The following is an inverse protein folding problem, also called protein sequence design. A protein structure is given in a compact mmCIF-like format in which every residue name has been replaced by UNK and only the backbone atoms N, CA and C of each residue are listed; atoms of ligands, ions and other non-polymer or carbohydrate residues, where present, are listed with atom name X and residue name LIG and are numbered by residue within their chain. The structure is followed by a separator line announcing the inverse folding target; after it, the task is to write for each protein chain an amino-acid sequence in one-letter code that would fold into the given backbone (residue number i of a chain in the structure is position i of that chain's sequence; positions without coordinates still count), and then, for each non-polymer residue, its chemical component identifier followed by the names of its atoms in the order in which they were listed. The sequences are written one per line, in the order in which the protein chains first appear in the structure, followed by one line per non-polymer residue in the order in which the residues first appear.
data_IF_326279840596
#
_entry.id   IF_326279840596
#
_cell.length_a   1.000
_cell.length_b   1.000
_cell.length_c   1.000
_cell.angle_alpha   90.00
_cell.angle_beta   90.00
_cell.angle_gamma   90.00
#
_symmetry.space_group_name_H-M   'P 1'
#
loop_
_entity.id
_entity.type
_entity.pdbx_description
1 polymer ?
#
# COMPACT_ATOMS: atom_id res chain seq x y z
N UNK A 1 -16.04 2.12 -10.50
CA UNK A 1 -15.96 1.75 -9.22
C UNK A 1 -15.94 3.14 -8.52
N UNK A 2 -16.56 3.62 -7.34
CA UNK A 2 -16.48 4.42 -6.58
C UNK A 2 -15.25 5.17 -5.33
N UNK A 3 -14.74 5.93 -5.24
CA UNK A 3 -13.52 6.13 -3.90
C UNK A 3 -13.88 5.27 -2.80
N UNK A 4 -15.01 4.99 -2.55
CA UNK A 4 -15.61 4.61 -1.25
C UNK A 4 -15.15 3.08 -1.46
N UNK A 5 -15.89 2.28 -2.68
CA UNK A 5 -15.75 0.88 -2.66
C UNK A 5 -14.34 0.49 -3.10
N UNK A 6 -13.51 1.28 -3.62
CA UNK A 6 -11.49 1.20 -3.47
C UNK A 6 -11.12 1.21 -2.48
N UNK A 7 -11.46 1.99 -1.48
CA UNK A 7 -10.61 2.36 -0.40
C UNK A 7 -11.54 1.19 0.90
N UNK A 8 -12.70 0.92 1.00
CA UNK A 8 -12.66 -0.30 1.80
C UNK A 8 -12.57 -1.80 1.03
N UNK A 9 -12.54 -1.93 -0.35
CA UNK A 9 -11.34 -3.09 -1.00
C UNK A 9 -10.13 -3.31 -0.17
N UNK A 10 -9.53 -2.12 -0.56
CA UNK A 10 -8.03 -1.75 -0.01
C UNK A 10 -8.18 -1.86 1.68
N UNK A 11 -8.48 -1.46 1.77
CA UNK A 11 -8.95 -1.65 3.80
C UNK A 11 -8.48 -3.03 4.30
N UNK A 12 -9.81 -3.74 3.46
CA UNK A 12 -9.88 -5.45 3.88
C UNK A 12 -8.89 -6.17 3.32
N UNK A 13 -8.20 -6.14 2.25
CA UNK A 13 -7.56 -6.75 1.29
C UNK A 13 -5.95 -6.82 1.86
N UNK A 14 -5.35 -5.52 2.84
CA UNK A 14 -4.56 -5.02 2.72
C UNK A 14 -4.42 -5.00 4.65
N UNK A 15 -5.53 -5.24 4.95
CA UNK A 15 -5.93 -5.26 6.82
C UNK A 15 -5.22 -3.52 6.89
N UNK A 16 -5.51 -2.66 6.75
CA UNK A 16 -5.26 -1.79 6.97
C UNK A 16 -6.20 -0.33 7.58
N UNK A 17 -6.40 -0.78 8.73
CA UNK A 17 -8.11 0.07 9.37
C UNK A 17 -7.49 1.63 9.04
N UNK A 18 -6.34 2.26 9.28
CA UNK A 18 -6.21 3.93 9.07
C UNK A 18 -5.77 4.19 7.43
N UNK A 19 -5.96 3.46 6.70
CA UNK A 19 -5.60 3.59 4.86
C UNK A 19 -6.75 4.21 4.88
N UNK A 20 -6.54 5.52 4.64
CA UNK A 20 -7.29 7.03 3.70
C UNK A 20 -6.41 7.01 2.07
N UNK A 21 -7.22 6.78 1.10
CA UNK A 21 -6.63 6.67 0.10
C UNK A 21 -6.82 8.62 -0.82
N UNK A 22 -5.96 9.32 -0.57
CA UNK A 22 -6.11 10.15 -1.29
C UNK A 22 -6.32 10.39 -2.70
N UNK A 23 -7.38 9.97 -3.05
CA UNK A 23 -8.30 9.93 -4.57
C UNK A 23 -8.70 10.80 -4.46
N UNK A 24 -8.81 10.93 -5.87
CA UNK A 24 -10.50 12.35 -6.21
C UNK A 24 -11.32 11.55 -6.01
N UNK A 25 -12.56 11.92 -5.44
CA UNK A 25 -13.84 11.26 -4.98
C UNK A 25 -14.99 11.88 -5.93
N UNK A 26 -14.28 12.07 -6.76
CA UNK A 26 -15.59 13.10 -8.42
C UNK A 26 -15.02 11.84 -9.90
N UNK A 27 -14.34 10.89 -8.83
CA UNK A 27 -13.54 10.42 -10.57
C UNK A 27 -14.47 8.35 -10.26
N UNK A 28 -14.51 7.92 -11.39
CA UNK A 28 -15.28 5.89 -11.55
C UNK A 28 -13.41 5.94 -11.88
N UNK A 29 -13.21 5.23 -10.68
CA UNK A 29 -11.80 3.62 -10.60
C UNK A 29 -12.54 3.01 -11.71
N UNK A 30 -11.86 2.25 -12.41
CA UNK A 30 -12.14 1.23 -13.33
C UNK A 30 -11.27 0.03 -12.23
N UNK A 31 -11.34 -1.08 -12.79
CA UNK A 31 -11.00 -2.66 -12.20
C UNK A 31 -9.38 -2.24 -11.97
N UNK A 32 -8.87 -2.21 -13.35
CA UNK A 32 -8.05 -2.01 -13.69
C UNK A 32 -6.84 -0.98 -12.89
N UNK A 33 -7.56 0.48 -12.68
CA UNK A 33 -6.80 1.30 -11.78
C UNK A 33 -6.89 0.43 -10.47
N UNK A 34 -7.94 -0.13 -9.85
CA UNK A 34 -7.46 -0.65 -8.23
C UNK A 34 -6.29 -1.52 -8.16
N UNK A 35 -6.00 -2.69 -9.35
CA UNK A 35 -5.58 -3.41 -9.68
C UNK A 35 -3.65 -2.85 -8.91
N UNK A 36 -3.85 -1.54 -10.75
CA UNK A 36 -2.56 -0.63 -10.43
C UNK A 36 -2.22 -0.09 -9.04
N UNK A 37 -3.46 0.44 -8.37
CA UNK A 37 -2.95 0.90 -7.17
C UNK A 37 -2.71 0.30 -5.78
N UNK A 38 -3.60 -0.90 -6.39
CA UNK A 38 -2.96 -2.12 -5.10
C UNK A 38 -1.76 -2.69 -4.96
N UNK A 39 -0.95 -2.70 -6.27
CA UNK A 39 0.13 -2.81 -6.45
C UNK A 39 0.92 -2.18 -6.49
N UNK A 40 0.75 -0.86 -6.59
CA UNK A 40 1.58 0.63 -5.90
C UNK A 40 1.81 0.15 -4.52
N UNK A 41 1.04 0.41 -3.90
CA UNK A 41 0.16 0.50 -2.33
C UNK A 41 1.43 -0.80 -1.51
N UNK A 42 1.38 -2.07 -2.18
CA UNK A 42 2.03 -3.34 -1.24
C UNK A 42 3.44 -3.17 -2.31
N UNK A 43 3.74 -2.39 -3.41
CA UNK A 43 5.05 -1.96 -3.46
C UNK A 43 5.99 -1.18 -2.67
N UNK A 44 4.94 0.17 -2.20
CA UNK A 44 5.45 0.93 -1.23
C UNK A 44 5.84 0.26 0.37
N UNK A 45 4.53 -0.60 0.71
CA UNK A 45 4.66 -1.02 1.86
C UNK A 45 5.83 -2.43 2.01
N UNK A 46 6.18 -3.21 0.69
CA UNK A 46 7.17 -3.73 1.23
C UNK A 46 8.80 -3.31 0.93
N UNK A 47 8.63 -2.04 0.05
CA UNK A 47 10.20 -0.93 -0.17
C UNK A 47 9.96 -0.67 1.82
N UNK A 48 9.00 -0.15 2.25
CA UNK A 48 9.29 -0.51 3.84
C UNK A 48 9.33 -0.53 4.70
N UNK A 49 8.98 -1.98 4.60
CA UNK A 49 9.56 -3.21 4.95
C UNK A 49 10.40 -3.86 5.14
N UNK A 50 10.88 -3.77 3.57
CA UNK A 50 12.32 -3.99 3.21
C UNK A 50 13.44 -3.33 3.67
N UNK A 51 13.45 -1.81 4.06
CA UNK A 51 13.98 -0.96 4.40
C UNK A 51 14.30 -1.25 5.65
N UNK A 52 13.01 -1.62 6.93
CA UNK A 52 13.19 -2.24 7.71
C UNK A 52 14.41 -3.49 8.28
N UNK A 53 14.12 -4.37 7.24
CA UNK A 53 14.65 -5.66 7.57
C UNK A 53 15.80 -5.50 7.02
N UNK A 54 16.30 -4.56 6.47
CA UNK A 54 17.96 -4.23 6.14
C UNK A 54 18.70 -3.72 7.22
N UNK A 55 17.98 -2.74 8.14
CA UNK A 55 18.29 -2.38 9.35
C UNK A 55 18.36 -3.29 9.86
N UNK A 56 17.35 -4.78 10.24
CA UNK A 56 17.59 -5.71 11.07
C UNK A 56 18.77 -6.99 10.92
N UNK A 57 19.50 -7.40 9.08
CA UNK A 57 20.06 -7.80 8.76
C UNK A 57 21.53 -6.99 9.03
N UNK A 58 21.64 -5.24 9.71
CA UNK A 58 23.24 -5.27 10.16
C UNK A 58 23.55 -6.28 11.08
N UNK A 59 24.35 -7.20 10.48
CA UNK A 59 25.06 -8.11 10.80
C UNK A 59 26.68 -6.47 11.40
N UNK A 60 26.31 -6.37 12.98
CA UNK A 60 27.53 -5.46 13.26
C UNK A 60 28.76 -5.84 12.82
N UNK A 61 29.51 -4.38 11.67
CA UNK A 61 30.65 -4.58 11.55
C UNK A 61 31.63 -5.13 12.88
N UNK A 62 32.00 -6.18 12.98
CA UNK A 62 33.22 -6.50 13.84
C UNK A 62 34.25 -5.18 13.48
N UNK A 63 34.94 -4.30 14.39
CA UNK A 63 35.56 -3.69 14.05
C UNK A 63 37.30 -4.29 14.86
#
# INVERSE_FOLDING_TARGET
MTRDELEKRIRQDLNLPHFKAQIDENRDYTEDDYQDFKRNLVNYYKAYVQDIDTDFQGGLPRR
#
